data_IF_774058875873
#
_entry.id   IF_774058875873
#
_cell.length_a   1.000
_cell.length_b   1.000
_cell.length_c   1.000
_cell.angle_alpha   90.00
_cell.angle_beta   90.00
_cell.angle_gamma   90.00
#
_symmetry.space_group_name_H-M   'P 1'
#
loop_
_entity.id
_entity.type
_entity.pdbx_description
1 polymer ?
#
# COMPACT_ATOMS: atom_id res chain seq x y z
N UNK A 1 -18.65 -6.77 -1.13
CA UNK A 1 -18.54 -7.16 0.05
C UNK A 1 -18.97 -8.44 0.75
N UNK A 2 -18.47 -9.09 0.82
CA UNK A 2 -18.95 -10.84 1.46
C UNK A 2 -20.47 -10.82 2.78
N UNK A 3 -21.28 -11.58 1.70
CA UNK A 3 -22.51 -11.60 2.68
C UNK A 3 -22.17 -12.16 3.87
N UNK A 4 -23.36 -10.91 4.65
CA UNK A 4 -23.13 -11.68 6.02
C UNK A 4 -23.48 -13.20 6.43
N UNK A 5 -22.74 -14.21 6.85
CA UNK A 5 -23.34 -15.92 7.08
C UNK A 5 -22.96 -15.65 8.65
N UNK A 6 -23.83 -16.54 9.26
CA UNK A 6 -23.62 -17.33 10.65
C UNK A 6 -24.34 -18.39 11.34
N UNK A 7 -24.32 -18.86 12.37
CA UNK A 7 -24.71 -19.89 12.61
C UNK A 7 -26.01 -20.18 12.56
N UNK A 8 -26.69 -19.28 12.20
CA UNK A 8 -28.33 -19.64 12.29
C UNK A 8 -29.19 -19.07 10.66
N UNK A 9 -27.90 -19.03 9.86
CA UNK A 9 -28.25 -19.17 7.95
C UNK A 9 -28.65 -19.84 7.63
N UNK A 10 -29.68 -19.40 6.67
CA UNK A 10 -30.77 -20.21 6.07
C UNK A 10 -29.83 -21.04 4.81
N UNK A 11 -29.97 -22.18 4.44
CA UNK A 11 -29.60 -22.99 3.57
C UNK A 11 -29.36 -21.72 2.47
N UNK A 12 -30.07 -21.31 1.86
CA UNK A 12 -30.77 -19.95 1.01
C UNK A 12 -29.35 -18.98 0.78
N UNK A 13 -28.72 -18.80 2.57
CA UNK A 13 -27.84 -17.59 2.73
C UNK A 13 -26.71 -18.08 2.35
N UNK A 14 -26.30 -18.94 2.69
CA UNK A 14 -25.53 -20.03 2.54
C UNK A 14 -24.91 -20.14 0.75
N UNK A 15 -26.03 -20.88 0.41
CA UNK A 15 -25.23 -20.82 -0.97
C UNK A 15 -25.20 -19.46 -1.89
N UNK A 16 -25.64 -18.28 -1.19
CA UNK A 16 -25.52 -17.36 -2.37
C UNK A 16 -24.14 -16.73 -1.08
N UNK A 17 -23.55 -16.60 -0.17
CA UNK A 17 -22.32 -16.81 0.25
C UNK A 17 -21.57 -17.94 -0.59
N UNK A 18 -21.39 -19.27 -1.06
CA UNK A 18 -20.98 -19.99 -1.93
C UNK A 18 -20.80 -19.17 -3.33
N UNK A 19 -21.51 -18.83 -3.43
CA UNK A 19 -21.51 -18.35 -5.34
C UNK A 19 -20.97 -17.03 -5.18
N UNK A 20 -21.33 -16.36 -4.16
CA UNK A 20 -20.50 -14.72 -4.01
C UNK A 20 -18.29 -15.34 -3.67
N UNK A 21 -18.37 -16.40 -2.68
CA UNK A 21 -16.54 -16.66 -2.61
C UNK A 21 -16.21 -17.18 -3.88
N UNK A 22 -16.97 -17.79 -4.07
CA UNK A 22 -16.30 -18.29 -5.96
C UNK A 22 -16.03 -17.50 -6.63
N UNK A 23 -16.61 -16.53 -7.15
CA UNK A 23 -16.44 -15.35 -7.78
C UNK A 23 -15.69 -14.52 -7.37
N UNK A 24 -15.34 -14.18 -5.98
CA UNK A 24 -14.01 -13.52 -5.41
C UNK A 24 -12.68 -14.26 -5.69
N UNK A 25 -12.83 -15.53 -5.32
CA UNK A 25 -11.63 -16.41 -5.55
C UNK A 25 -11.46 -16.63 -6.85
N UNK A 26 -11.90 -16.51 -8.24
CA UNK A 26 -11.83 -16.29 -9.51
C UNK A 26 -10.95 -15.05 -9.53
N UNK A 27 -11.52 -13.96 -9.19
CA UNK A 27 -11.11 -12.36 -9.22
C UNK A 27 -9.50 -12.71 -8.41
N UNK A 28 -9.46 -13.01 -7.42
CA UNK A 28 -8.54 -13.31 -6.97
C UNK A 28 -7.29 -13.87 -7.65
N UNK A 29 -7.51 -15.04 -8.41
CA UNK A 29 -6.56 -15.37 -9.06
C UNK A 29 -6.03 -14.91 -10.36
N UNK A 30 -7.13 -13.98 -11.03
CA UNK A 30 -6.93 -13.23 -12.02
C UNK A 30 -6.11 -12.09 -11.59
N UNK A 31 -6.45 -11.46 -10.77
CA UNK A 31 -5.37 -10.77 -10.02
C UNK A 31 -3.89 -10.49 -9.66
N UNK A 32 -3.69 -12.29 -8.71
CA UNK A 32 -2.65 -12.14 -8.19
C UNK A 32 -1.87 -13.07 -9.61
N UNK A 33 -2.63 -13.90 -10.76
CA UNK A 33 -2.00 -14.14 -11.90
C UNK A 33 -1.59 -12.82 -12.94
N UNK A 34 -1.44 -11.86 -12.57
CA UNK A 34 -1.11 -10.75 -13.58
C UNK A 34 -0.30 -10.01 -12.78
N UNK A 35 0.27 -10.54 -11.75
CA UNK A 35 0.99 -9.55 -11.14
C UNK A 35 2.42 -9.53 -11.16
N UNK A 36 3.67 -9.63 -11.49
CA UNK A 36 5.16 -9.17 -11.23
C UNK A 36 5.39 -9.26 -9.98
N UNK A 37 6.70 -10.28 -9.57
CA UNK A 37 6.86 -11.48 -8.58
C UNK A 37 7.48 -10.04 -7.11
N UNK A 38 7.47 -8.92 -7.87
CA UNK A 38 7.83 -7.89 -7.12
C UNK A 38 6.80 -7.08 -6.47
N UNK A 39 5.42 -6.77 -7.62
CA UNK A 39 3.97 -6.48 -7.54
C UNK A 39 3.72 -7.51 -5.93
N UNK A 40 3.43 -8.61 -6.14
CA UNK A 40 2.57 -9.53 -5.27
C UNK A 40 3.50 -9.55 -4.30
N UNK A 41 4.57 -9.18 -3.93
CA UNK A 41 5.61 -8.95 -2.83
C UNK A 41 5.04 -7.97 -1.84
N UNK A 42 4.82 -6.89 -2.27
CA UNK A 42 4.58 -5.47 -1.99
C UNK A 42 2.76 -5.74 -1.45
N UNK A 43 2.10 -6.60 -1.62
CA UNK A 43 0.89 -7.00 -1.25
C UNK A 43 0.83 -8.12 0.27
N UNK A 44 0.18 -7.74 1.12
CA UNK A 44 0.39 -8.91 2.04
C UNK A 44 -0.78 -10.22 1.50
N UNK A 45 -0.05 -11.44 1.28
CA UNK A 45 -0.71 -12.50 0.88
C UNK A 45 -1.29 -13.17 1.86
N UNK A 46 -2.93 -13.65 1.09
CA UNK A 46 -3.79 -14.24 1.98
C UNK A 46 -3.29 -15.51 3.53
N UNK A 47 -1.83 -15.73 3.66
CA UNK A 47 -1.41 -16.17 4.20
C UNK A 47 -0.41 -16.06 6.00
N UNK A 48 -0.60 -14.37 5.59
CA UNK A 48 -0.37 -14.02 7.17
C UNK A 48 -1.88 -14.39 8.14
N UNK A 49 -1.39 -15.62 8.72
CA UNK A 49 -2.10 -16.02 9.90
C UNK A 49 -2.41 -14.89 10.93
N UNK A 50 -1.58 -14.28 10.99
CA UNK A 50 -2.08 -12.88 11.88
C UNK A 50 -2.91 -11.95 11.75
N UNK A 51 -3.51 -12.28 10.69
CA UNK A 51 -4.64 -11.06 10.30
C UNK A 51 -6.19 -11.94 10.34
N UNK A 52 -5.81 -13.11 11.59
CA UNK A 52 -7.73 -13.88 11.71
C UNK A 52 -8.47 -13.25 12.17
N UNK A 53 -9.31 -12.71 11.30
CA UNK A 53 -10.80 -12.10 11.31
C UNK A 53 -11.32 -11.64 10.47
N UNK A 54 -10.39 -11.04 9.20
CA UNK A 54 -10.92 -10.14 7.76
C UNK A 54 -10.55 -11.32 6.60
N UNK A 55 -11.42 -11.20 6.03
CA UNK A 55 -11.80 -11.79 4.97
C UNK A 55 -11.17 -10.69 4.08
N UNK A 56 -9.90 -11.57 3.77
CA UNK A 56 -8.90 -10.32 2.18
C UNK A 56 -9.88 -10.56 0.98
N UNK A 57 -10.39 -9.75 0.29
CA UNK A 57 -11.05 -10.06 -0.92
C UNK A 57 -10.62 -9.47 -2.07
N UNK A 58 -10.87 -9.85 -3.04
CA UNK A 58 -10.70 -8.91 -4.72
C UNK A 58 -11.03 -7.50 -4.57
N UNK A 59 -11.48 -6.87 -3.93
CA UNK A 59 -11.90 -5.83 -3.76
C UNK A 59 -10.64 -4.95 -3.07
N UNK A 60 -10.01 -5.85 -1.89
CA UNK A 60 -9.27 -5.34 -1.07
C UNK A 60 -7.93 -5.44 -1.53
N UNK A 61 -7.44 -6.30 -2.49
CA UNK A 61 -6.73 -6.31 -3.33
C UNK A 61 -6.74 -5.26 -4.76
N UNK A 62 -7.74 -5.09 -4.97
CA UNK A 62 -7.64 -3.79 -5.77
C UNK A 62 -7.15 -2.45 -5.69
N UNK A 63 -8.10 -2.47 -4.57
CA UNK A 63 -8.25 -0.96 -3.41
C UNK A 63 -6.40 -1.03 -3.24
N UNK A 64 -5.80 -1.91 -3.00
CA UNK A 64 -4.14 -2.01 -2.26
C UNK A 64 -3.42 -1.86 -3.51
N UNK A 65 -3.71 -2.57 -5.16
CA UNK A 65 -3.18 -2.25 -6.25
C UNK A 65 -3.17 -0.78 -6.51
N UNK A 66 -4.82 -0.18 -6.42
CA UNK A 66 -4.98 1.48 -6.90
C UNK A 66 -4.25 1.90 -5.89
N UNK A 67 -3.79 2.05 -4.97
CA UNK A 67 -2.96 2.90 -4.17
C UNK A 67 -1.93 2.85 -3.86
N UNK A 68 -1.28 1.57 -4.53
CA UNK A 68 0.42 1.52 -4.29
C UNK A 68 0.87 1.77 -5.89
N UNK A 69 -0.22 2.05 -7.07
CA UNK A 69 -0.31 1.87 -8.38
C UNK A 69 -0.73 2.80 -9.22
N UNK A 70 -2.13 3.11 -8.62
CA UNK A 70 -3.13 4.12 -9.24
C UNK A 70 -3.32 5.18 -9.01
N UNK A 71 -2.90 5.93 -8.17
CA UNK A 71 -2.72 7.13 -7.90
C UNK A 71 -1.78 8.09 -7.99
N UNK A 72 -1.94 9.14 -8.32
CA UNK A 72 -0.75 10.30 -8.69
C UNK A 72 0.09 9.69 -10.21
N UNK A 73 0.61 10.32 -10.44
CA UNK A 73 1.85 10.65 -11.46
C UNK A 73 3.13 9.46 -10.80
N UNK A 74 2.56 8.36 -10.80
CA UNK A 74 3.96 7.82 -10.32
C UNK A 74 5.39 7.69 -10.60
N UNK A 75 5.38 8.69 -11.70
CA UNK A 75 6.90 9.00 -12.53
C UNK A 75 7.12 9.88 -11.38
N UNK A 76 5.97 11.07 -11.01
CA UNK A 76 6.79 12.65 -10.09
C UNK A 76 6.49 11.88 -8.87
N UNK A 77 5.96 11.28 -8.00
CA UNK A 77 6.21 10.56 -6.97
C UNK A 77 7.56 9.79 -6.68
N UNK A 78 8.00 9.11 -7.65
CA UNK A 78 9.06 8.35 -8.18
C UNK A 78 10.32 8.94 -7.97
N UNK A 79 10.20 10.04 -8.79
CA UNK A 79 11.24 10.95 -9.03
C UNK A 79 11.09 12.00 -7.29
N UNK A 80 9.93 12.49 -6.67
CA UNK A 80 9.97 12.93 -5.54
C UNK A 80 10.76 12.50 -4.27
N UNK A 81 10.25 11.28 -4.26
CA UNK A 81 11.07 9.85 -3.39
C UNK A 81 12.71 9.36 -4.18
N UNK A 82 13.21 9.73 -5.56
CA UNK A 82 14.35 9.46 -5.55
C UNK A 82 15.15 10.93 -5.22
N UNK A 83 14.69 12.29 -5.26
CA UNK A 83 15.04 13.64 -4.99
C UNK A 83 15.52 13.14 -3.42
N UNK A 84 14.43 12.91 -2.76
CA UNK A 84 15.21 12.98 -0.93
C UNK A 84 16.23 11.56 -0.76
N UNK A 85 16.18 10.89 -1.53
CA UNK A 85 16.89 9.67 -1.34
C UNK A 85 18.44 10.13 -1.63
N UNK A 86 18.42 11.69 -2.55
CA UNK A 86 19.88 11.72 -2.85
C UNK A 86 20.57 12.80 -2.32
N UNK A 87 19.89 13.13 -1.82
CA UNK A 87 19.81 14.84 -0.90
C UNK A 87 21.03 14.49 0.12
N UNK A 88 21.98 14.74 -0.19
CA UNK A 88 23.22 14.79 1.08
C UNK A 88 23.21 16.12 1.19
N UNK A 89 23.10 16.23 2.48
CA UNK A 89 22.97 17.50 3.79
C UNK A 89 24.77 17.65 4.02
N UNK A 90 25.37 19.13 4.41
CA UNK A 90 26.39 19.87 4.99
C UNK A 90 25.88 20.42 6.15
N UNK A 91 26.36 20.66 7.05
CA UNK A 91 25.54 21.03 8.47
C UNK A 91 25.06 22.12 8.46
N UNK A 92 25.50 23.56 7.62
CA UNK A 92 24.96 24.47 7.25
C UNK A 92 23.48 24.63 7.15
N UNK A 93 22.91 23.47 5.77
CA UNK A 93 21.65 23.44 5.14
C UNK A 93 20.64 23.12 5.95
N UNK A 94 21.17 22.28 7.38
CA UNK A 94 19.99 21.23 7.68
C UNK A 94 18.19 21.94 7.85
N UNK A 95 18.29 23.52 7.90
CA UNK A 95 17.31 24.07 7.79
C UNK A 95 16.42 24.09 6.42
N UNK A 96 17.26 24.14 5.28
CA UNK A 96 16.79 24.11 4.01
C UNK A 96 16.23 22.70 3.54
N UNK A 97 17.18 21.83 4.21
CA UNK A 97 16.89 20.14 4.32
C UNK A 97 15.49 19.72 4.88
N UNK A 98 15.54 20.31 6.34
CA UNK A 98 13.88 20.13 6.58
C UNK A 98 12.64 20.71 6.08
N UNK A 99 12.85 21.90 5.24
CA UNK A 99 11.52 22.60 4.52
C UNK A 99 11.63 21.76 3.16
N UNK A 100 12.85 21.41 2.70
CA UNK A 100 12.49 20.39 1.33
C UNK A 100 11.52 19.18 1.38
N UNK A 101 12.43 18.50 2.46
CA UNK A 101 11.66 16.97 2.93
C UNK A 101 10.37 17.35 3.30
N UNK A 102 10.17 18.30 4.64
CA UNK A 102 8.55 18.64 4.62
C UNK A 102 7.68 18.72 3.54
N UNK A 103 8.19 19.83 2.77
CA UNK A 103 7.07 20.01 1.22
C UNK A 103 7.57 19.01 0.43
N UNK A 104 8.26 18.10 0.41
CA UNK A 104 7.88 16.74 -0.72
C UNK A 104 7.41 16.11 0.16
N UNK A 105 7.12 15.47 1.76
CA UNK A 105 5.81 15.04 2.01
C UNK A 105 4.66 15.53 1.82
N UNK A 106 4.55 16.49 2.16
CA UNK A 106 3.16 16.86 2.50
C UNK A 106 3.05 16.92 0.52
N UNK A 107 3.41 17.27 -0.64
CA UNK A 107 3.20 16.93 -1.65
C UNK A 107 2.74 15.29 -2.00
N UNK A 108 3.43 14.67 -1.43
CA UNK A 108 2.99 13.52 -1.57
C UNK A 108 1.70 12.49 -0.94
N UNK A 109 1.52 13.20 0.15
CA UNK A 109 0.07 13.49 0.89
C UNK A 109 -0.90 14.03 0.21
N UNK A 110 -0.85 15.35 -0.74
CA UNK A 110 -1.76 15.82 -1.19
C UNK A 110 -2.29 14.46 -2.08
N UNK A 111 -0.93 14.29 -3.27
CA UNK A 111 -1.62 13.27 -4.22
C UNK A 111 -1.96 11.95 -3.72
N UNK A 112 -2.23 11.55 -2.67
CA UNK A 112 -2.52 10.93 -1.65
C UNK A 112 -1.55 9.20 -2.07
N UNK A 113 -0.16 9.66 -2.04
CA UNK A 113 0.79 8.55 -2.28
C UNK A 113 0.81 7.84 -0.89
N UNK A 114 1.25 6.49 -0.76
CA UNK A 114 1.06 5.66 0.53
C UNK A 114 2.92 6.09 1.02
N UNK A 115 2.73 6.67 2.07
CA UNK A 115 4.06 6.84 2.73
C UNK A 115 4.08 5.84 3.91
N UNK A 116 5.47 5.28 3.70
CA UNK A 116 5.50 3.71 4.99
C UNK A 116 6.25 5.15 5.80
N UNK A 117 6.07 5.29 7.34
CA UNK A 117 6.62 6.41 8.23
C UNK A 117 7.65 5.55 8.36
N UNK A 118 7.73 4.29 8.84
CA UNK A 118 9.42 4.06 9.18
C UNK A 118 10.50 4.27 8.54
N UNK A 119 10.08 3.96 6.96
CA UNK A 119 10.82 3.74 5.48
C UNK A 119 11.24 5.90 5.61
N UNK A 120 10.17 6.56 5.62
CA UNK A 120 10.58 8.13 5.83
C UNK A 120 11.60 8.56 6.39
N UNK A 121 11.19 8.04 8.18
CA UNK A 121 11.95 8.72 9.17
C UNK A 121 13.00 8.46 8.86
N UNK A 122 13.43 6.52 8.96
CA UNK A 122 14.92 6.29 8.21
C UNK A 122 15.81 6.83 7.27
N UNK A 123 14.78 7.27 6.15
CA UNK A 123 15.70 8.08 4.73
C UNK A 123 16.07 9.38 5.87
N UNK A 124 14.86 10.15 6.12
CA UNK A 124 15.29 11.14 6.86
C UNK A 124 16.31 11.69 7.74
N UNK A 125 17.10 10.43 8.66
CA UNK A 125 17.87 10.25 9.92
C UNK A 125 19.14 10.32 9.10
N UNK A 126 19.13 8.94 7.84
CA UNK A 126 20.66 8.95 6.93
C UNK A 126 21.06 9.73 6.20
N UNK A 127 20.03 11.09 5.85
CA UNK A 127 20.54 12.16 5.29
C UNK A 127 20.99 13.35 6.17
N UNK A 128 21.00 13.22 7.53
CA UNK A 128 21.43 14.32 8.40
C UNK A 128 23.34 13.56 8.22
N UNK A 129 23.61 14.79 8.58
CA UNK A 129 25.18 14.64 8.51
C UNK A 129 25.37 14.37 9.92
N UNK A 130 26.64 13.10 10.32
CA UNK A 130 27.38 12.19 11.52
C UNK A 130 27.71 13.05 12.25
N UNK A 131 27.45 14.33 12.63
CA UNK A 131 28.05 15.08 13.82
C UNK A 131 27.36 15.60 14.96
#
# INVERSE_FOLDING_TARGET
YPPAVGQWSTSQEWDVYMAWQRRDSVMMHILTSRLSKEVAAAIPMIDDRECAGVVFTARDMLVRLRRLYGYGDHIQAKAAREVLRTYTVDMRNIPKYVDKWRSTILALRAEQYPLIYTETVLNFVRNLPED
#
